data_IF_559035212551
#
_entry.id   IF_559035212551
#
_cell.length_a   1.000
_cell.length_b   1.000
_cell.length_c   1.000
_cell.angle_alpha   90.00
_cell.angle_beta   90.00
_cell.angle_gamma   90.00
#
_symmetry.space_group_name_H-M   'P 1'
#
loop_
_entity.id
_entity.type
_entity.pdbx_description
1 polymer ?
#
# COMPACT_ATOMS: atom_id res chain seq x y z
N UNK A 1 -10.80 -10.45 21.53
CA UNK A 1 -11.32 -8.84 21.27
C UNK A 1 -10.72 -8.89 19.73
N UNK A 2 -11.18 -7.85 19.17
CA UNK A 2 -10.78 -7.08 17.84
C UNK A 2 -9.78 -6.32 17.64
N UNK A 3 -9.01 -6.39 16.63
CA UNK A 3 -8.11 -5.43 16.19
C UNK A 3 -7.69 -5.32 14.85
N UNK A 4 -7.65 -3.36 14.75
CA UNK A 4 -7.52 -3.16 13.60
C UNK A 4 -6.15 -3.63 12.82
N UNK A 5 -6.22 -4.49 11.30
CA UNK A 5 -5.35 -5.05 10.44
C UNK A 5 -4.56 -4.11 9.30
N UNK A 6 -5.05 -2.71 9.55
CA UNK A 6 -4.63 -1.94 8.46
C UNK A 6 -3.59 -1.23 8.71
N UNK A 7 -2.45 -0.65 7.78
CA UNK A 7 -1.47 -0.04 8.30
C UNK A 7 -1.75 1.57 7.95
N UNK A 8 -1.99 1.81 6.70
CA UNK A 8 -2.44 3.38 7.08
C UNK A 8 -2.96 3.39 5.82
N UNK A 9 -3.89 4.48 5.05
CA UNK A 9 -4.87 4.96 3.70
C UNK A 9 -4.23 5.41 3.02
N UNK A 10 -3.63 5.11 1.82
CA UNK A 10 -3.15 5.53 0.59
C UNK A 10 -4.12 6.49 -0.43
N UNK A 11 -3.98 7.48 -0.81
CA UNK A 11 -4.79 7.82 -2.16
C UNK A 11 -4.25 7.11 -3.18
N UNK A 12 -4.85 6.95 -4.22
CA UNK A 12 -4.37 6.26 -5.48
C UNK A 12 -3.57 7.04 -6.31
N UNK A 13 -4.02 7.94 -6.72
CA UNK A 13 -2.28 8.38 -6.81
C UNK A 13 -0.87 7.92 -6.37
N UNK A 14 -1.33 8.11 -4.98
CA UNK A 14 0.04 7.60 -3.96
C UNK A 14 0.67 6.45 -4.42
N UNK A 15 0.00 5.38 -4.25
CA UNK A 15 -0.07 4.32 -4.76
C UNK A 15 0.74 4.05 -6.37
N UNK A 16 -0.20 4.55 -7.14
CA UNK A 16 0.18 4.16 -8.47
C UNK A 16 1.30 5.13 -8.76
N UNK A 17 1.40 6.55 -8.09
CA UNK A 17 3.22 7.17 -8.24
C UNK A 17 4.53 5.76 -6.94
N UNK A 18 4.03 5.57 -6.25
CA UNK A 18 4.76 4.58 -5.63
C UNK A 18 4.82 3.36 -6.28
N UNK A 19 3.96 2.21 -6.82
CA UNK A 19 4.41 1.35 -8.38
C UNK A 19 4.99 1.91 -9.23
N UNK A 20 5.11 2.98 -9.65
CA UNK A 20 5.82 3.80 -10.91
C UNK A 20 7.35 3.91 -10.72
N UNK A 21 7.53 3.66 -9.50
CA UNK A 21 8.91 3.79 -9.12
C UNK A 21 9.58 2.39 -9.32
N UNK A 22 8.80 1.42 -9.07
CA UNK A 22 9.04 0.21 -9.20
C UNK A 22 9.02 -0.02 -10.74
N UNK A 23 8.19 -0.08 -11.73
CA UNK A 23 7.73 -0.47 -12.88
C UNK A 23 7.67 0.24 -13.57
N UNK A 24 8.95 1.30 -14.25
CA UNK A 24 8.43 2.76 -14.68
C UNK A 24 8.05 2.43 -16.38
N UNK A 25 8.06 1.21 -16.62
CA UNK A 25 7.15 0.86 -18.57
C UNK A 25 5.74 0.76 -17.54
N UNK A 26 5.40 1.17 -17.04
CA UNK A 26 3.67 0.20 -16.25
C UNK A 26 2.28 1.41 -16.92
N UNK A 27 1.89 0.78 -17.59
CA UNK A 27 0.62 1.49 -18.14
C UNK A 27 0.00 2.41 -16.87
N UNK A 28 -0.21 3.61 -17.05
CA UNK A 28 -1.06 4.75 -15.88
C UNK A 28 -2.12 4.92 -15.79
N UNK A 29 -3.30 4.72 -15.18
CA UNK A 29 -4.29 4.52 -15.35
C UNK A 29 -4.79 6.30 -15.63
N UNK A 30 -5.81 6.63 -16.43
CA UNK A 30 -6.08 8.07 -16.66
C UNK A 30 -6.01 8.86 -15.23
N UNK A 31 -5.44 9.65 -15.11
CA UNK A 31 -5.28 10.39 -13.42
C UNK A 31 -6.38 11.08 -12.87
N UNK A 32 -7.45 10.80 -11.77
CA UNK A 32 -8.18 11.44 -11.59
C UNK A 32 -8.12 13.25 -11.04
N UNK A 33 -9.15 13.71 -11.69
CA UNK A 33 -9.40 14.92 -11.98
C UNK A 33 -9.82 15.89 -10.49
N UNK A 34 -10.33 14.75 -9.91
CA UNK A 34 -11.19 15.55 -8.51
C UNK A 34 -9.98 15.80 -7.20
N UNK A 35 -10.73 16.74 -6.57
CA UNK A 35 -9.90 17.09 -5.35
C UNK A 35 -9.30 15.59 -4.17
N UNK A 36 -8.19 15.48 -3.89
CA UNK A 36 -8.04 14.09 -2.90
C UNK A 36 -8.71 14.34 -1.81
N UNK A 37 -9.34 13.12 -1.90
CA UNK A 37 -10.05 13.30 -0.24
C UNK A 37 -9.29 12.65 0.93
N UNK A 38 -8.84 13.34 2.40
CA UNK A 38 -8.70 12.87 3.32
C UNK A 38 -8.05 11.69 3.39
N UNK A 39 -7.25 10.60 4.24
CA UNK A 39 -6.93 9.51 4.06
C UNK A 39 -8.02 9.49 5.41
N UNK A 40 -8.44 8.59 5.19
CA UNK A 40 -9.38 7.81 6.80
C UNK A 40 -8.60 7.28 8.05
N UNK A 41 -8.39 8.12 8.63
CA UNK A 41 -7.55 7.48 10.02
C UNK A 41 -7.96 6.66 10.82
N UNK A 42 -7.32 5.72 11.68
CA UNK A 42 -7.32 4.85 12.58
C UNK A 42 -7.25 4.76 13.58
N UNK A 43 -7.36 4.34 14.65
CA UNK A 43 -6.73 4.37 16.29
C UNK A 43 -6.32 2.96 16.08
N UNK A 44 -5.42 2.91 16.24
CA UNK A 44 -4.21 2.11 16.09
C UNK A 44 -3.79 1.25 17.45
N UNK A 45 -3.75 2.34 18.45
CA UNK A 45 -3.15 2.29 20.04
C UNK A 45 -3.18 0.59 20.12
N UNK A 46 -4.25 -0.01 20.07
CA UNK A 46 -4.38 -1.29 20.86
C UNK A 46 -3.85 -2.52 19.89
N UNK A 47 -3.70 -1.83 18.20
CA UNK A 47 -2.64 -2.89 17.43
C UNK A 47 -1.39 -3.13 18.25
N UNK A 48 -0.87 -1.98 18.46
CA UNK A 48 0.74 -1.15 18.43
C UNK A 48 0.97 -1.78 19.98
N UNK A 49 0.18 -1.92 21.05
CA UNK A 49 0.53 -2.64 22.09
C UNK A 49 0.65 -4.26 21.77
N UNK A 50 0.55 -4.41 20.47
CA UNK A 50 1.22 -6.33 20.77
C UNK A 50 2.57 -5.93 20.68
N UNK A 51 3.09 -5.13 20.05
CA UNK A 51 4.72 -5.19 20.15
C UNK A 51 4.90 -5.98 18.20
N UNK A 52 4.28 -6.08 17.81
CA UNK A 52 4.40 -6.93 15.76
C UNK A 52 5.08 -5.94 15.21
N UNK A 53 6.02 -5.78 14.62
CA UNK A 53 6.09 -4.44 13.76
C UNK A 53 5.60 -5.45 12.17
N UNK A 54 4.79 -4.10 11.95
CA UNK A 54 4.33 -4.51 10.64
C UNK A 54 5.25 -3.40 9.48
N UNK A 55 5.24 -4.48 8.00
CA UNK A 55 6.05 -4.05 6.64
C UNK A 55 5.33 -2.84 6.51
N UNK A 56 6.07 -1.84 5.91
CA UNK A 56 6.00 -0.48 5.66
C UNK A 56 5.53 -0.95 4.27
N UNK A 57 4.46 0.43 3.64
CA UNK A 57 4.10 0.34 2.13
C UNK A 57 4.82 0.15 1.13
N UNK A 58 6.02 0.88 1.19
CA UNK A 58 6.28 0.69 0.14
C UNK A 58 7.71 -0.76 0.10
N UNK A 59 8.22 -1.33 0.86
CA UNK A 59 8.41 -2.51 1.19
C UNK A 59 7.51 -3.38 0.61
N UNK A 60 6.30 -3.59 0.97
CA UNK A 60 5.17 -4.89 0.80
C UNK A 60 5.18 -4.85 -0.62
N UNK A 61 5.04 -3.73 -1.45
CA UNK A 61 5.14 -3.27 -2.57
C UNK A 61 5.72 -3.66 -3.81
N UNK A 62 7.60 -3.66 -3.42
CA UNK A 62 8.17 -4.16 -4.18
C UNK A 62 8.02 -5.28 -3.99
N UNK A 63 8.28 -6.12 -3.16
CA UNK A 63 8.54 -7.58 -2.65
C UNK A 63 7.08 -8.37 -2.89
N UNK A 64 6.04 -7.61 -3.46
CA UNK A 64 4.66 -8.09 -4.09
C UNK A 64 5.00 -8.10 -5.30
N UNK A 65 5.41 -7.26 -5.94
CA UNK A 65 5.71 -7.12 -7.76
C UNK A 65 6.55 -8.17 -7.60
N UNK A 66 7.63 -8.03 -7.03
CA UNK A 66 9.06 -9.12 -7.52
C UNK A 66 8.65 -10.90 -7.19
N UNK A 67 7.76 -10.85 -6.42
CA UNK A 67 7.48 -12.41 -6.09
C UNK A 67 5.69 -12.58 -7.36
N UNK A 68 5.21 -11.63 -7.47
CA UNK A 68 4.34 -11.92 -9.54
C UNK A 68 5.37 -11.95 -10.29
N UNK A 69 6.39 -11.36 -10.41
CA UNK A 69 7.11 -11.48 -11.37
C UNK A 69 8.14 -12.46 -11.84
N UNK A 70 8.20 -13.52 -10.47
CA UNK A 70 8.63 -14.45 -9.88
C UNK A 70 8.09 -15.97 -10.64
N UNK A 71 6.49 -14.97 -10.98
CA UNK A 71 5.78 -16.33 -11.63
C UNK A 71 5.07 -17.27 -11.13
N UNK A 72 4.72 -16.88 -10.00
CA UNK A 72 4.54 -18.20 -9.03
C UNK A 72 3.65 -19.33 -9.09
N UNK A 73 2.45 -19.24 -10.17
CA UNK A 73 1.70 -20.05 -10.33
C UNK A 73 2.14 -20.82 -11.12
N UNK A 74 2.93 -20.67 -11.53
CA UNK A 74 3.40 -21.51 -13.42
C UNK A 74 4.43 -22.92 -12.51
#
# INVERSE_FOLDING_TARGET
GRYFGVFESWHWQDLYAEVQKILPAMKMPEPLTEAPLPPTGFDVTRRDSLGVALRDVPTFLRETIEWIQSDPFN
#
